data_IF_013279774714
#
_entry.id   IF_013279774714
#
_cell.length_a   1.000
_cell.length_b   1.000
_cell.length_c   1.000
_cell.angle_alpha   90.00
_cell.angle_beta   90.00
_cell.angle_gamma   90.00
#
_symmetry.space_group_name_H-M   'P 1'
#
loop_
_entity.id
_entity.type
_entity.pdbx_description
1 polymer ?
#
# COMPACT_ATOMS: atom_id res chain seq x y z
N UNK A 1 8.65 9.46 18.53
CA UNK A 1 9.88 8.57 17.01
C UNK A 1 8.73 9.60 15.92
N UNK A 2 9.82 10.29 15.72
CA UNK A 2 9.24 10.99 14.14
C UNK A 2 9.43 10.04 13.18
N UNK A 3 8.82 9.30 12.76
CA UNK A 3 8.76 8.67 11.11
C UNK A 3 8.39 9.98 10.42
N UNK A 4 9.55 10.20 9.60
CA UNK A 4 9.24 10.75 8.76
C UNK A 4 8.20 10.54 7.75
N UNK A 5 6.98 10.87 7.79
CA UNK A 5 5.65 10.76 7.04
C UNK A 5 6.08 10.77 5.25
N UNK A 6 7.08 11.78 5.23
CA UNK A 6 7.52 12.06 3.83
C UNK A 6 8.56 10.98 2.70
N UNK A 7 8.41 9.77 3.40
CA UNK A 7 8.87 8.80 2.71
C UNK A 7 8.26 7.31 2.17
N UNK A 8 6.54 7.39 2.93
CA UNK A 8 5.76 6.34 2.19
C UNK A 8 5.08 6.82 1.23
N UNK A 9 5.25 5.93 -0.20
CA UNK A 9 4.97 6.26 -1.47
C UNK A 9 3.66 5.01 -1.58
N UNK A 10 3.45 4.31 -1.31
CA UNK A 10 1.87 3.61 -1.01
C UNK A 10 1.57 2.85 0.43
N UNK A 11 0.69 2.68 0.92
CA UNK A 11 0.07 2.40 2.09
C UNK A 11 -1.16 1.05 1.95
N UNK A 12 -1.21 0.32 2.25
CA UNK A 12 -2.03 -0.90 1.99
C UNK A 12 -2.20 -1.43 3.62
N UNK A 13 -3.53 -2.13 3.14
CA UNK A 13 -3.84 -2.77 3.88
C UNK A 13 -4.51 -4.28 4.07
N UNK A 14 -4.96 -5.39 4.77
CA UNK A 14 -5.97 -6.63 4.41
C UNK A 14 -7.25 -6.00 5.18
N UNK A 15 -8.14 -7.07 4.63
CA UNK A 15 -9.38 -7.04 4.84
C UNK A 15 -9.76 -8.54 4.88
N UNK A 16 -10.69 -8.94 5.53
CA UNK A 16 -11.50 -10.39 5.06
C UNK A 16 -13.44 -9.48 4.09
N UNK A 17 -13.86 -10.11 3.68
CA UNK A 17 -14.83 -9.80 3.46
C UNK A 17 -15.93 -8.91 3.54
N UNK A 18 -15.54 -7.94 4.73
CA UNK A 18 -16.65 -6.61 5.55
C UNK A 18 -16.52 -5.48 4.48
N UNK A 19 -15.33 -5.36 3.79
CA UNK A 19 -15.44 -3.85 3.27
C UNK A 19 -14.47 -2.97 3.96
N UNK A 20 -14.54 -1.75 3.50
CA UNK A 20 -13.80 -0.74 4.31
C UNK A 20 -14.52 0.73 4.49
N UNK A 21 -14.37 1.04 6.28
CA UNK A 21 -14.98 2.19 6.82
C UNK A 21 -14.76 3.27 6.14
N UNK A 22 -15.79 4.14 5.81
CA UNK A 22 -15.10 5.44 5.64
C UNK A 22 -13.89 6.22 5.97
N UNK A 23 -13.95 5.84 7.67
CA UNK A 23 -12.80 6.36 8.17
C UNK A 23 -11.05 5.64 7.62
N UNK A 24 -11.46 4.22 7.67
CA UNK A 24 -10.27 3.58 7.53
C UNK A 24 -9.53 4.51 6.54
N UNK A 25 -10.62 4.48 5.11
CA UNK A 25 -9.77 5.52 3.45
C UNK A 25 -9.49 6.25 4.32
N UNK A 26 -10.19 7.06 4.76
CA UNK A 26 -9.16 8.33 4.98
C UNK A 26 -7.95 8.55 5.90
N UNK A 27 -7.97 6.99 6.47
CA UNK A 27 -6.51 6.94 7.34
C UNK A 27 -5.44 6.27 6.69
N UNK A 28 -5.83 5.96 5.16
CA UNK A 28 -5.12 5.68 4.59
C UNK A 28 -4.61 6.76 3.86
N UNK A 29 -5.30 7.88 3.11
CA UNK A 29 -4.96 8.48 2.15
C UNK A 29 -4.07 9.54 3.16
N UNK A 30 -4.71 10.33 4.84
CA UNK A 30 -3.84 10.79 4.98
C UNK A 30 -2.23 10.15 5.68
N UNK A 31 -1.69 8.84 5.36
CA UNK A 31 -0.12 8.62 5.40
C UNK A 31 0.40 9.22 4.28
N UNK A 32 -0.26 9.23 3.08
CA UNK A 32 0.42 9.68 1.72
C UNK A 32 0.18 11.50 1.45
N UNK A 33 -0.79 11.90 2.49
CA UNK A 33 -0.68 13.56 1.82
C UNK A 33 0.24 14.52 2.14
N UNK A 34 0.97 15.34 1.75
CA UNK A 34 1.61 15.77 1.56
C UNK A 34 1.37 17.58 1.87
N UNK A 35 1.75 18.02 3.20
CA UNK A 35 1.36 19.19 3.26
C UNK A 35 1.37 20.46 2.34
N UNK A 36 0.89 21.32 1.78
CA UNK A 36 1.15 22.42 0.67
C UNK A 36 0.74 21.66 -0.82
N UNK A 37 0.51 20.35 -1.33
CA UNK A 37 0.59 19.62 -2.12
C UNK A 37 -0.60 19.05 -2.37
N UNK A 38 -1.33 18.91 -3.71
CA UNK A 38 -2.19 17.99 -4.07
C UNK A 38 -1.76 16.39 -4.14
N UNK A 39 -2.23 15.71 -3.21
CA UNK A 39 -2.04 14.43 -3.86
C UNK A 39 -2.66 13.68 -4.84
N UNK A 40 -2.17 13.65 -5.95
CA UNK A 40 -2.99 12.62 -6.88
C UNK A 40 -2.87 10.96 -6.48
N UNK A 41 -3.46 9.94 -6.20
CA UNK A 41 -3.61 8.41 -5.33
C UNK A 41 -4.08 7.98 -6.73
N UNK A 42 -3.85 6.60 -6.91
CA UNK A 42 -3.78 5.25 -8.12
C UNK A 42 -3.90 4.85 -6.70
N UNK A 43 -5.42 3.80 -7.07
CA UNK A 43 -5.76 2.85 -5.63
C UNK A 43 -5.47 0.92 -6.21
N UNK A 44 -4.72 0.44 -5.23
CA UNK A 44 -4.71 -0.57 -5.10
C UNK A 44 -5.43 -1.79 -4.33
N UNK A 45 -5.92 -2.82 -5.17
CA UNK A 45 -6.68 -3.86 -4.87
C UNK A 45 -6.60 -5.04 -5.61
N UNK A 46 -5.75 -6.13 -4.28
CA UNK A 46 -5.18 -7.09 -5.05
C UNK A 46 -6.61 -8.23 -4.26
N UNK A 47 -5.97 -9.79 -4.64
CA UNK A 47 -6.41 -10.71 -4.09
C UNK A 47 -5.95 -11.60 -3.31
N UNK A 48 -6.11 -11.99 -2.02
CA UNK A 48 -4.87 -12.94 -1.07
C UNK A 48 -5.43 -13.92 -1.17
N UNK A 49 -4.92 -14.98 -0.66
CA UNK A 49 -5.50 -16.75 -0.05
C UNK A 49 -6.81 -16.49 1.12
N UNK A 50 -6.98 -15.85 1.36
CA UNK A 50 -8.32 -15.49 2.73
C UNK A 50 -8.55 -14.09 2.54
N UNK A 51 -8.35 -12.96 1.76
CA UNK A 51 -9.10 -11.82 1.83
C UNK A 51 -8.72 -10.55 0.44
N UNK A 52 -8.62 -9.22 0.51
CA UNK A 52 -8.41 -8.29 0.03
C UNK A 52 -7.65 -7.55 0.27
N UNK A 53 -6.15 -7.79 0.08
CA UNK A 53 -5.13 -5.66 0.56
C UNK A 53 -6.06 -4.58 -0.82
N UNK A 54 -6.23 -4.05 0.41
CA UNK A 54 -6.47 -2.77 -0.66
C UNK A 54 -5.38 -1.58 0.31
N UNK A 55 -5.72 -0.56 -0.47
CA UNK A 55 -5.11 1.07 -0.88
C UNK A 55 -4.56 1.89 -1.55
N UNK A 56 -3.66 2.71 -1.78
CA UNK A 56 -3.12 3.66 -2.26
C UNK A 56 -1.83 3.60 -2.76
N UNK A 57 -1.36 3.98 -3.47
CA UNK A 57 -0.03 4.80 -4.12
C UNK A 57 -0.06 5.95 -4.87
N UNK A 58 1.14 6.94 -4.70
CA UNK A 58 0.87 8.08 -5.00
C UNK A 58 0.99 8.24 -6.67
N UNK A 59 0.40 8.89 -7.39
CA UNK A 59 -0.31 8.47 -8.55
C UNK A 59 1.33 9.02 -9.35
N UNK A 60 2.44 9.86 -8.87
CA UNK A 60 3.86 10.01 -9.06
C UNK A 60 4.94 8.49 -9.20
N UNK A 61 4.13 7.56 -8.42
CA UNK A 61 5.08 6.84 -7.93
C UNK A 61 5.13 6.12 -8.91
N UNK A 62 3.43 5.69 -8.91
CA UNK A 62 2.70 4.39 -9.88
C UNK A 62 3.33 4.36 -11.13
N UNK A 63 2.95 5.90 -11.71
CA UNK A 63 3.86 6.40 -13.04
C UNK A 63 5.20 5.69 -12.92
N UNK A 64 6.11 6.84 -12.16
CA UNK A 64 7.50 6.26 -12.42
C UNK A 64 8.01 5.23 -12.16
N UNK A 65 7.76 4.61 -11.42
CA UNK A 65 8.22 2.92 -10.63
C UNK A 65 8.02 2.12 -10.92
N UNK A 66 6.46 2.02 -11.23
CA UNK A 66 5.35 0.66 -11.86
C UNK A 66 5.11 0.98 -13.12
N UNK A 67 4.63 1.97 -14.18
CA UNK A 67 4.23 2.50 -15.16
C UNK A 67 2.84 1.80 -15.47
N UNK A 68 2.21 2.43 -13.54
CA UNK A 68 0.97 1.71 -13.62
C UNK A 68 0.07 0.39 -13.34
N UNK A 69 1.31 -0.89 -13.77
CA UNK A 69 0.86 -2.01 -13.32
C UNK A 69 1.28 -2.64 -11.72
N UNK A 70 -0.25 -1.90 -11.23
CA UNK A 70 -0.51 -2.81 -9.75
C UNK A 70 -1.37 -4.10 -9.71
N UNK A 71 -0.94 -4.46 -11.00
CA UNK A 71 -1.86 -5.98 -11.16
C UNK A 71 -1.43 -6.86 -10.12
N UNK A 72 -2.06 -8.00 -9.51
CA UNK A 72 -1.44 -9.08 -9.24
C UNK A 72 -0.26 -10.01 -9.73
N UNK A 73 -0.27 -10.07 -10.78
CA UNK A 73 0.98 -10.01 -12.00
C UNK A 73 2.04 -9.04 -11.60
N UNK A 74 2.21 -7.77 -11.25
CA UNK A 74 3.31 -7.20 -11.36
C UNK A 74 4.25 -7.69 -10.44
N UNK A 75 5.13 -7.03 -10.39
CA UNK A 75 6.64 -7.29 -9.15
C UNK A 75 6.03 -7.01 -7.82
N UNK A 76 5.54 -5.72 -7.80
CA UNK A 76 4.63 -5.01 -6.91
C UNK A 76 3.59 -5.90 -6.23
N UNK A 77 2.60 -6.39 -7.06
CA UNK A 77 1.47 -7.10 -6.46
C UNK A 77 1.66 -8.38 -6.32
N UNK A 78 2.85 -9.29 -6.94
CA UNK A 78 3.21 -10.36 -6.27
C UNK A 78 3.92 -10.37 -4.33
N UNK A 79 5.10 -9.09 -4.40
CA UNK A 79 5.79 -8.61 -3.49
C UNK A 79 4.39 -8.76 -2.06
N UNK A 80 3.54 -7.88 -2.33
CA UNK A 80 2.21 -7.58 -1.81
C UNK A 80 1.42 -8.99 -1.52
N UNK A 81 1.23 -9.56 -2.03
CA UNK A 81 0.87 -10.99 -2.01
C UNK A 81 1.32 -11.79 -1.24
N UNK A 82 2.54 -11.59 -1.29
CA UNK A 82 3.54 -12.99 -0.92
C UNK A 82 3.80 -12.51 1.14
N UNK A 83 3.72 -11.60 1.25
CA UNK A 83 3.65 -10.93 2.29
C UNK A 83 2.25 -11.14 3.20
N UNK A 84 1.16 -11.13 2.49
CA UNK A 84 -0.22 -11.42 2.83
C UNK A 84 -0.51 -12.28 3.59
N UNK A 85 0.57 -13.44 2.59
CA UNK A 85 -0.34 -15.48 2.32
C UNK A 85 1.30 -15.82 3.73
N UNK A 86 2.07 -15.00 3.77
CA UNK A 86 2.92 -15.55 4.62
C UNK A 86 3.88 -14.45 5.60
N UNK A 87 3.34 -14.86 7.09
CA UNK A 87 3.73 -14.33 8.30
C UNK A 87 4.82 -14.00 8.47
N UNK A 88 6.12 -15.28 7.84
CA UNK A 88 7.27 -14.77 8.30
C UNK A 88 7.51 -14.14 7.74
N UNK A 89 7.57 -13.45 6.66
CA UNK A 89 7.81 -11.94 5.28
C UNK A 89 7.67 -10.50 6.69
N UNK A 90 6.29 -10.63 7.01
CA UNK A 90 5.92 -9.56 7.95
C UNK A 90 7.29 -8.95 8.84
N UNK A 91 7.74 -7.85 9.04
CA UNK A 91 8.54 -6.98 9.85
C UNK A 91 7.30 -6.03 10.96
N UNK A 92 8.66 -5.93 12.18
CA UNK A 92 8.01 -5.16 13.13
C UNK A 92 7.89 -3.76 12.88
N UNK A 93 7.94 -2.79 11.10
CA UNK A 93 8.38 -1.75 10.81
C UNK A 93 6.82 -1.54 10.21
N UNK A 94 6.51 -2.60 9.66
CA UNK A 94 4.96 -2.83 8.78
C UNK A 94 5.54 -1.85 7.43
N UNK A 95 6.76 -1.91 7.48
CA UNK A 95 7.10 -0.87 6.08
C UNK A 95 8.29 -1.72 5.13
N UNK A 96 7.25 -1.75 3.95
CA UNK A 96 8.45 -2.77 3.11
C UNK A 96 8.58 -2.26 1.95
N UNK A 97 9.66 -2.96 0.73
CA UNK A 97 10.24 -2.24 -0.66
C UNK A 97 9.24 -3.30 -1.52
N UNK A 98 8.44 -3.10 -2.29
CA UNK A 98 7.89 -4.07 -3.20
C UNK A 98 7.79 -3.31 -4.35
N UNK A 99 9.43 -3.65 -4.95
CA UNK A 99 9.61 -3.22 -6.59
C UNK A 99 10.36 -2.14 -6.88
N UNK A 100 10.89 -1.36 -5.56
CA UNK A 100 11.59 0.06 -5.58
C UNK A 100 10.38 0.90 -4.28
N UNK A 101 9.13 0.74 -4.04
CA UNK A 101 7.88 1.03 -3.90
C UNK A 101 8.60 1.51 -2.19
N UNK A 102 8.32 2.29 -1.48
CA UNK A 102 8.00 2.26 0.07
C UNK A 102 6.81 1.91 0.83
N UNK A 103 6.31 0.99 0.79
CA UNK A 103 5.32 0.68 0.82
C UNK A 103 5.01 0.41 2.70
N UNK A 104 4.29 1.15 3.51
CA UNK A 104 3.55 0.83 4.85
C UNK A 104 2.33 -0.32 4.54
N UNK A 105 2.52 -1.55 5.19
CA UNK A 105 1.40 -2.73 5.10
C UNK A 105 0.69 -2.70 6.68
N UNK A 106 -0.42 -2.08 7.30
CA UNK A 106 -1.02 -2.63 8.31
C UNK A 106 -2.33 -3.39 8.43
N UNK A 107 -2.24 -4.53 9.39
CA UNK A 107 -2.95 -5.75 9.62
C UNK A 107 -4.20 -5.20 10.62
#
# INVERSE_FOLDING_TARGET
MNTDKTEIEAVLTQRGEDGFYRTEITRLIDYLERPGEETELDVVCLEFDTGIIFGFIRYDVSDEKLGFDVSKDSDFGKAAIAVANDMELENDSHIYDFAGVKTLMYY
#
